data_IF_028718837353
#
_entry.id   IF_028718837353
#
_cell.length_a   1.000
_cell.length_b   1.000
_cell.length_c   1.000
_cell.angle_alpha   90.00
_cell.angle_beta   90.00
_cell.angle_gamma   90.00
#
_symmetry.space_group_name_H-M   'P 1'
#
loop_
_entity.id
_entity.type
_entity.pdbx_description
1 polymer ?
#
# COMPACT_ATOMS: atom_id res chain seq x y z
N UNK A 1 -6.03 -23.65 9.22
CA UNK A 1 -7.06 -23.13 8.01
C UNK A 1 -6.24 -22.42 7.07
N UNK A 2 -5.45 -22.71 6.10
CA UNK A 2 -4.37 -22.00 4.96
C UNK A 2 -5.62 -21.36 4.07
N UNK A 3 -5.35 -19.94 3.47
CA UNK A 3 -5.88 -19.08 2.91
C UNK A 3 -5.08 -19.44 1.40
N UNK A 4 -6.07 -19.34 0.07
CA UNK A 4 -4.98 -19.36 -0.55
C UNK A 4 -4.55 -18.56 -1.16
N UNK A 5 -3.40 -18.49 -1.00
CA UNK A 5 -1.95 -17.72 -1.79
C UNK A 5 -2.24 -17.26 -3.29
N UNK A 6 -3.13 -16.21 -3.64
CA UNK A 6 -2.92 -16.15 -5.58
C UNK A 6 -1.72 -15.25 -5.44
N UNK A 7 -0.70 -15.66 -6.29
CA UNK A 7 0.17 -14.81 -6.97
C UNK A 7 -0.11 -14.31 -8.17
N UNK A 8 -0.10 -13.05 -7.75
CA UNK A 8 -1.24 -12.05 -8.93
C UNK A 8 -0.53 -12.56 -10.62
N UNK A 9 -1.50 -13.71 -10.92
CA UNK A 9 -1.29 -14.49 -12.40
C UNK A 9 -1.22 -13.34 -13.38
N UNK A 10 -0.16 -13.63 -14.75
CA UNK A 10 -0.32 -13.63 -15.98
C UNK A 10 -0.17 -11.80 -16.43
N UNK A 11 0.76 -11.70 -17.54
CA UNK A 11 1.29 -11.13 -18.11
C UNK A 11 -0.13 -9.37 -18.81
N UNK A 12 -0.33 -9.13 -17.36
CA UNK A 12 -1.12 -7.73 -18.03
C UNK A 12 0.76 -6.59 -17.94
N UNK A 13 0.47 -5.69 -19.03
CA UNK A 13 1.11 -4.38 -19.18
C UNK A 13 1.36 -3.58 -17.80
N UNK A 14 2.22 -3.41 -17.10
CA UNK A 14 2.54 -2.46 -16.08
C UNK A 14 2.17 -1.44 -16.24
N UNK A 15 1.35 -0.55 -15.53
CA UNK A 15 0.60 0.43 -15.01
C UNK A 15 1.96 1.37 -14.72
N UNK A 16 2.73 2.28 -15.54
CA UNK A 16 3.24 4.24 -14.65
C UNK A 16 2.47 4.45 -14.33
N UNK A 17 3.08 4.77 -12.74
CA UNK A 17 2.20 5.54 -12.42
C UNK A 17 3.43 6.57 -11.55
N UNK A 18 2.65 8.01 -12.23
CA UNK A 18 3.74 9.86 -11.51
C UNK A 18 2.78 9.88 -10.13
N UNK A 19 3.30 10.05 -9.28
CA UNK A 19 2.92 10.82 -7.84
C UNK A 19 3.64 12.59 -7.54
N UNK A 20 2.82 13.01 -7.28
CA UNK A 20 2.86 14.18 -5.98
C UNK A 20 2.79 14.30 -5.07
N UNK A 21 3.32 14.09 -4.18
CA UNK A 21 3.04 14.39 -2.50
C UNK A 21 3.63 15.56 -2.18
N UNK A 22 3.15 16.75 -1.67
CA UNK A 22 3.34 17.89 -0.77
C UNK A 22 4.38 18.39 -1.48
N UNK A 23 4.19 18.45 -3.05
CA UNK A 23 4.60 19.09 -4.07
C UNK A 23 6.20 18.48 -4.28
N UNK A 24 6.45 17.81 -4.08
CA UNK A 24 7.29 16.43 -4.23
C UNK A 24 7.01 15.29 -5.45
N UNK A 25 7.48 15.71 -6.43
CA UNK A 25 7.11 14.95 -7.59
C UNK A 25 8.11 13.40 -7.27
N UNK A 26 7.85 12.23 -7.81
CA UNK A 26 8.50 10.95 -7.58
C UNK A 26 8.51 10.14 -9.00
N UNK A 27 9.59 9.67 -9.77
CA UNK A 27 9.48 9.16 -10.58
C UNK A 27 8.91 7.97 -11.06
N UNK A 28 8.44 8.04 -12.24
CA UNK A 28 7.37 6.83 -12.84
C UNK A 28 7.43 5.32 -12.05
N UNK A 29 6.50 4.40 -10.73
CA UNK A 29 6.53 3.08 -10.64
C UNK A 29 5.62 2.89 -11.21
N UNK A 30 6.31 1.51 -11.19
CA UNK A 30 5.83 0.41 -12.63
C UNK A 30 5.30 -0.82 -11.54
N UNK A 31 3.76 -0.29 -10.58
CA UNK A 31 3.53 -1.55 -10.50
C UNK A 31 2.66 -2.48 -11.25
N UNK A 32 2.21 -3.97 -10.69
CA UNK A 32 1.22 -4.88 -11.40
C UNK A 32 0.11 -4.39 -11.25
N UNK A 33 -0.54 -4.80 -12.37
CA UNK A 33 -1.92 -4.36 -12.10
C UNK A 33 -2.64 -5.45 -11.27
N UNK A 34 -3.27 -4.88 -10.61
CA UNK A 34 -4.33 -5.68 -9.41
C UNK A 34 -5.47 -5.85 -10.42
N UNK A 35 -5.97 -7.24 -9.78
CA UNK A 35 -6.93 -8.10 -10.41
C UNK A 35 -8.25 -7.42 -9.55
N UNK A 36 -9.20 -6.59 -10.00
CA UNK A 36 -10.33 -6.23 -8.90
C UNK A 36 -10.56 -7.67 -7.80
N UNK A 37 -11.09 -7.15 -6.48
CA UNK A 37 -11.62 -7.87 -5.51
C UNK A 37 -12.86 -8.47 -5.59
N UNK A 38 -13.57 -9.24 -5.45
CA UNK A 38 -14.95 -9.88 -4.58
C UNK A 38 -15.35 -9.67 -3.36
N UNK A 39 -14.01 -9.04 -2.39
CA UNK A 39 -14.25 -9.06 -1.07
C UNK A 39 -13.25 -8.22 -0.66
N UNK A 40 -13.26 -8.32 0.25
CA UNK A 40 -11.88 -6.97 1.12
C UNK A 40 -10.82 -8.17 1.07
N UNK A 41 -9.33 -7.41 1.42
CA UNK A 41 -8.00 -7.35 1.11
C UNK A 41 -7.43 -6.33 1.41
N UNK A 42 -6.25 -7.31 1.62
CA UNK A 42 -4.87 -6.66 1.92
C UNK A 42 -3.94 -7.01 0.82
N UNK A 43 -3.16 -5.85 0.19
CA UNK A 43 -2.03 -5.61 -0.88
C UNK A 43 -1.09 -5.30 -0.19
N UNK A 44 0.34 -7.05 -0.22
CA UNK A 44 1.45 -6.70 0.59
C UNK A 44 2.75 -6.64 -0.81
N UNK A 45 3.52 -5.51 -0.42
CA UNK A 45 4.48 -5.36 -1.62
C UNK A 45 5.73 -6.10 -0.91
N UNK A 46 6.37 -6.82 -1.68
CA UNK A 46 7.70 -7.38 -0.88
C UNK A 46 8.92 -6.12 -2.32
N UNK A 47 9.59 -6.06 -1.60
CA UNK A 47 11.46 -5.42 -2.24
C UNK A 47 11.96 -6.69 -2.89
N UNK A 48 11.47 -6.44 -4.13
CA UNK A 48 11.95 -8.06 -5.31
C UNK A 48 13.43 -6.99 -5.34
N UNK A 49 14.57 -8.11 -5.26
CA UNK A 49 15.94 -7.10 -4.67
C UNK A 49 16.30 -5.64 -5.61
N UNK A 50 16.77 -4.61 -5.41
CA UNK A 50 16.65 -3.25 -5.47
C UNK A 50 18.17 -3.43 -6.24
N UNK A 51 18.01 -3.30 -7.65
CA UNK A 51 19.16 -3.30 -8.53
C UNK A 51 19.18 -1.26 -8.38
N UNK A 52 20.01 -0.99 -7.55
CA UNK A 52 20.28 0.56 -6.90
C UNK A 52 20.68 1.22 -8.97
N UNK A 53 20.89 0.81 -9.83
CA UNK A 53 21.57 1.02 -11.07
C UNK A 53 20.18 1.39 -11.89
N UNK A 54 19.19 0.90 -11.63
CA UNK A 54 17.76 0.92 -12.65
C UNK A 54 16.84 1.75 -12.10
N UNK A 55 16.91 1.84 -10.93
CA UNK A 55 15.88 3.20 -10.06
C UNK A 55 14.64 2.92 -10.50
N UNK A 56 13.92 1.45 -10.50
CA UNK A 56 12.59 0.87 -10.55
C UNK A 56 12.58 0.33 -9.18
N UNK A 57 11.49 0.17 -8.62
CA UNK A 57 11.16 -0.18 -7.60
C UNK A 57 10.35 -1.44 -8.32
N UNK A 58 10.93 -2.48 -8.89
CA UNK A 58 9.79 -4.06 -9.10
C UNK A 58 9.77 -4.51 -7.56
N UNK A 59 8.35 -3.82 -7.34
CA UNK A 59 7.63 -4.57 -5.86
C UNK A 59 6.72 -5.38 -6.41
N UNK A 60 6.98 -7.22 -6.15
CA UNK A 60 5.71 -7.34 -6.52
C UNK A 60 4.43 -8.08 -5.42
N UNK A 61 3.25 -7.61 -6.23
CA UNK A 61 1.77 -7.22 -4.46
C UNK A 61 1.88 -9.12 -4.79
N UNK A 62 1.52 -9.08 -3.52
CA UNK A 62 0.09 -10.41 -3.14
C UNK A 62 -0.73 -9.76 -2.40
N UNK A 63 -2.14 -10.45 -2.65
CA UNK A 63 -3.09 -10.09 -2.18
C UNK A 63 -3.76 -11.33 -1.34
N UNK A 64 -3.97 -10.57 -0.09
CA UNK A 64 -4.85 -11.59 0.77
C UNK A 64 -6.30 -11.44 1.19
N UNK A 65 -7.01 -12.39 1.13
CA UNK A 65 -8.01 -11.81 1.06
C UNK A 65 -9.01 -11.72 2.86
N UNK A 66 -9.67 -10.86 3.38
CA UNK A 66 -9.83 -10.93 4.47
C UNK A 66 -10.81 -10.48 4.91
N UNK A 67 -11.88 -10.57 5.78
CA UNK A 67 -12.99 -9.74 6.62
C UNK A 67 -13.01 -8.61 6.99
N UNK A 68 -13.74 -7.46 6.58
CA UNK A 68 -13.61 -6.39 6.55
C UNK A 68 -12.70 -5.86 8.52
N UNK A 69 -13.36 -6.38 9.52
CA UNK A 69 -13.58 -6.19 10.90
C UNK A 69 -11.95 -6.60 10.98
N UNK A 70 -11.18 -7.53 9.95
CA UNK A 70 -10.08 -8.25 10.53
C UNK A 70 -8.75 -7.21 9.78
N UNK A 71 -9.08 -6.79 8.83
CA UNK A 71 -7.97 -5.97 7.83
C UNK A 71 -6.54 -5.19 8.36
N UNK A 72 -7.68 -4.12 8.94
CA UNK A 72 -6.26 -3.00 9.68
C UNK A 72 -5.41 -3.71 10.79
N UNK A 73 -5.98 -4.49 11.70
CA UNK A 73 -5.56 -5.45 12.46
C UNK A 73 -4.39 -6.44 11.94
N UNK A 74 -4.59 -7.05 10.86
CA UNK A 74 -3.74 -8.13 10.22
C UNK A 74 -2.65 -7.41 9.26
N UNK A 75 -2.86 -5.92 8.82
CA UNK A 75 -2.07 -5.33 7.89
C UNK A 75 -1.13 -4.61 8.69
N UNK A 76 -1.64 -4.86 9.56
CA UNK A 76 0.38 -4.17 11.08
C UNK A 76 0.48 -5.47 12.01
N UNK A 77 0.10 -6.67 11.95
CA UNK A 77 0.94 -7.59 11.68
C UNK A 77 1.57 -8.50 11.49
N UNK A 78 1.53 -8.37 10.06
CA UNK A 78 1.99 -8.31 8.75
C UNK A 78 3.45 -7.62 8.13
N UNK A 79 2.94 -5.95 8.75
CA UNK A 79 3.81 -4.99 8.99
C UNK A 79 5.04 -5.46 9.84
N UNK A 80 4.71 -5.82 10.92
CA UNK A 80 5.35 -6.61 12.44
C UNK A 80 6.28 -7.53 11.73
N UNK A 81 5.94 -8.65 11.79
CA UNK A 81 6.13 -9.94 11.85
C UNK A 81 6.98 -10.63 10.51
N UNK A 82 6.79 -9.79 9.49
CA UNK A 82 7.01 -10.19 8.30
C UNK A 82 8.53 -9.39 7.77
N UNK A 83 9.97 -9.39 7.74
CA UNK A 83 10.76 -8.29 8.12
C UNK A 83 11.21 -7.82 6.39
N UNK A 84 10.18 -9.03 5.48
CA UNK A 84 10.79 -8.86 3.74
C UNK A 84 9.96 -8.13 3.54
N UNK A 85 8.27 -7.38 4.21
CA UNK A 85 7.44 -6.69 3.80
C UNK A 85 7.56 -5.45 3.72
N UNK A 86 7.11 -4.82 2.41
CA UNK A 86 6.97 -3.37 2.28
C UNK A 86 5.97 -2.82 3.08
N UNK A 87 5.38 -1.58 2.48
CA UNK A 87 4.38 -1.10 2.51
C UNK A 87 2.95 -1.59 1.99
N UNK A 88 1.90 -1.61 2.48
CA UNK A 88 1.29 -2.45 3.42
C UNK A 88 -0.28 -1.82 3.04
N UNK A 89 -0.71 -1.92 1.47
CA UNK A 89 -2.38 -1.12 1.29
C UNK A 89 -3.60 -1.97 1.75
N UNK A 90 -4.50 -1.72 2.70
CA UNK A 90 -5.61 -2.10 3.06
C UNK A 90 -6.49 -1.32 1.85
N UNK A 91 -7.43 -2.91 1.53
CA UNK A 91 -7.87 -2.79 -0.15
C UNK A 91 -9.66 -3.29 0.29
N UNK A 92 -10.15 -2.45 0.82
CA UNK A 92 -11.82 -2.36 0.84
C UNK A 92 -12.34 -2.56 -0.82
N UNK A 93 -13.57 -3.33 -0.27
CA UNK A 93 -14.17 -3.55 -1.33
C UNK A 93 -14.93 -2.49 -2.28
N UNK A 94 -15.33 -2.54 -3.24
CA UNK A 94 -15.77 -1.66 -4.28
C UNK A 94 -14.88 -0.47 -4.38
N UNK A 95 -13.52 -0.26 -3.75
CA UNK A 95 -11.85 0.72 -4.12
C UNK A 95 -11.84 0.10 -5.49
N UNK A 96 -11.56 0.91 -6.25
CA UNK A 96 -10.84 0.54 -8.12
C UNK A 96 -9.15 0.12 -7.37
N UNK A 97 -8.81 -0.97 -7.99
CA UNK A 97 -7.49 -1.15 -8.27
C UNK A 97 -6.89 -0.04 -8.33
N UNK A 98 -6.74 0.66 -9.27
CA UNK A 98 -5.76 1.67 -9.60
C UNK A 98 -5.33 2.93 -8.28
N UNK A 99 -6.42 2.67 -7.30
CA UNK A 99 -6.39 3.93 -6.46
C UNK A 99 -5.66 3.34 -5.43
N UNK A 100 -6.05 1.76 -4.74
CA UNK A 100 -4.78 0.92 -4.08
C UNK A 100 -3.53 0.81 -4.60
N UNK A 101 -3.44 0.56 -5.62
CA UNK A 101 -1.83 0.90 -6.16
C UNK A 101 -1.33 2.11 -5.95
N UNK A 102 -1.99 3.16 -6.67
CA UNK A 102 -1.74 4.88 -6.10
C UNK A 102 -1.08 4.52 -4.45
N UNK A 103 -2.27 3.95 -3.77
CA UNK A 103 -2.19 4.17 -2.09
C UNK A 103 -0.71 3.56 -1.45
N UNK A 104 -0.25 2.28 -2.42
CA UNK A 104 0.58 1.40 -2.46
C UNK A 104 1.87 2.39 -2.73
N UNK A 105 2.50 2.91 -3.81
CA UNK A 105 3.37 3.99 -3.88
C UNK A 105 3.34 5.09 -3.38
N UNK A 106 2.43 5.36 -2.99
CA UNK A 106 2.44 6.52 -1.69
C UNK A 106 3.45 6.10 -0.59
N UNK A 107 3.29 4.76 -0.20
CA UNK A 107 3.64 3.86 1.13
C UNK A 107 4.95 4.19 0.55
N UNK A 108 5.35 3.58 -0.29
CA UNK A 108 6.79 3.27 -1.06
C UNK A 108 7.58 4.98 -0.40
N UNK A 109 7.24 6.10 -1.18
CA UNK A 109 7.76 7.65 -1.27
C UNK A 109 7.78 8.17 0.22
N UNK A 110 6.73 7.65 1.21
CA UNK A 110 6.30 7.92 2.62
C UNK A 110 7.79 7.25 3.34
N UNK A 111 7.68 6.04 2.79
CA UNK A 111 8.61 4.93 3.63
C UNK A 111 10.25 5.51 3.23
N UNK A 112 10.20 5.63 1.90
CA UNK A 112 11.38 6.46 1.82
C UNK A 112 12.42 7.38 2.52
N UNK A 113 11.36 7.83 3.00
CA UNK A 113 11.57 9.43 4.12
C UNK A 113 12.18 8.55 5.30
N UNK A 114 11.73 8.22 5.76
CA UNK A 114 11.58 7.67 7.16
C UNK A 114 13.19 6.75 7.57
N UNK A 115 13.51 6.62 8.67
CA UNK A 115 15.02 6.42 9.08
C UNK A 115 14.62 4.53 9.02
N UNK A 116 16.10 4.37 8.78
CA UNK A 116 16.37 3.17 8.18
C UNK A 116 16.05 1.45 9.70
N UNK A 117 15.17 0.73 9.22
CA UNK A 117 14.78 0.27 9.79
C UNK A 117 13.46 0.51 10.49
N UNK A 118 12.80 1.38 10.04
CA UNK A 118 11.06 1.99 10.76
C UNK A 118 10.37 1.01 10.11
N UNK A 119 9.02 0.60 10.98
CA UNK A 119 8.36 -0.40 10.34
C UNK A 119 7.37 0.14 9.48
N UNK A 120 7.25 -0.90 8.60
CA UNK A 120 6.34 -1.03 7.11
C UNK A 120 4.81 0.17 7.02
N UNK A 121 4.54 0.55 6.54
CA UNK A 121 3.65 1.94 6.20
C UNK A 121 2.46 0.84 6.02
N UNK A 122 1.25 1.30 6.86
CA UNK A 122 -0.02 0.71 6.35
C UNK A 122 -0.75 1.94 5.90
N UNK A 123 -1.48 1.72 4.49
CA UNK A 123 -2.04 2.77 3.41
C UNK A 123 -3.54 2.62 3.16
N UNK A 124 -4.06 3.01 3.11
CA UNK A 124 -5.73 3.30 2.01
C UNK A 124 -5.82 4.31 1.17
N UNK A 125 -6.05 3.88 0.03
CA UNK A 125 -6.78 4.93 -0.79
C UNK A 125 -7.97 5.85 -0.47
N UNK A 126 -9.02 4.92 0.78
CA UNK A 126 -10.21 5.58 0.80
C UNK A 126 -10.18 5.26 2.31
N UNK A 127 -10.97 6.51 3.08
CA UNK A 127 -10.95 6.08 4.62
C UNK A 127 -10.90 4.81 5.04
N UNK A 128 -10.29 4.44 5.80
CA UNK A 128 -10.02 3.04 6.12
C UNK A 128 -11.26 2.41 7.01
N UNK A 129 -11.71 1.25 6.71
CA UNK A 129 -12.52 0.63 7.68
C UNK A 129 -12.59 0.36 9.04
N UNK A 130 -12.16 1.17 9.95
CA UNK A 130 -11.57 1.16 11.14
C UNK A 130 -12.30 1.38 12.59
N UNK A 131 -12.16 1.53 13.34
CA UNK A 131 -12.58 2.03 14.85
C UNK A 131 -12.47 3.11 14.60
N UNK A 132 -13.12 4.49 15.38
CA UNK A 132 -13.17 6.08 15.47
C UNK A 132 -11.82 6.38 16.28
N UNK A 133 -11.30 5.99 17.00
CA UNK A 133 -10.17 6.19 17.70
C UNK A 133 -9.22 5.93 17.21
N UNK A 134 -8.38 4.92 15.69
CA UNK A 134 -7.30 4.54 15.30
C UNK A 134 -7.46 6.19 14.58
N UNK A 135 -5.53 6.73 15.22
CA UNK A 135 -5.75 7.54 14.00
C UNK A 135 -5.01 7.70 12.93
N UNK A 136 -5.06 8.03 11.43
CA UNK A 136 -4.26 8.21 10.72
C UNK A 136 -4.38 9.74 10.16
N UNK A 137 -2.78 9.44 9.21
CA UNK A 137 -2.43 11.26 8.60
C UNK A 137 -3.27 11.12 7.10
N UNK A 138 -3.19 11.86 6.42
CA UNK A 138 -4.15 12.37 5.38
C UNK A 138 -2.80 12.79 4.15
N UNK A 139 -2.98 12.56 3.05
CA UNK A 139 -1.75 12.63 2.36
C UNK A 139 -2.43 12.99 1.39
N UNK A 140 -2.71 14.29 1.08
CA UNK A 140 -3.50 14.81 -0.60
C UNK A 140 -2.60 14.22 -1.12
N UNK A 141 -2.94 13.82 -2.86
CA UNK A 141 -2.08 12.91 -4.10
C UNK A 141 -2.74 13.21 -5.09
N UNK A 142 -1.52 14.32 -5.81
CA UNK A 142 -2.14 13.63 -7.59
C UNK A 142 -1.20 12.23 -8.16
N UNK A 143 -2.01 12.32 -8.73
CA UNK A 143 -1.39 10.78 -9.62
C UNK A 143 -1.87 10.78 -10.87
N UNK A 144 -0.80 10.43 -11.96
CA UNK A 144 -1.15 10.15 -13.33
C UNK A 144 -1.10 8.63 -13.16
N UNK A 145 -2.33 8.27 -13.75
CA UNK A 145 -2.86 6.49 -13.92
C UNK A 145 -2.74 6.50 -15.36
N UNK A 146 -1.61 5.78 -15.86
CA UNK A 146 -2.00 5.62 -17.74
C UNK A 146 -2.47 7.11 -18.22
N UNK A 147 -2.05 7.95 -18.17
CA UNK A 147 -2.12 9.36 -19.22
C UNK A 147 -3.56 10.34 -18.15
N UNK A 148 -4.00 9.78 -17.17
CA UNK A 148 -5.25 10.26 -16.59
C UNK A 148 -4.48 10.94 -14.99
N UNK A 149 -4.52 12.01 -15.09
CA UNK A 149 -4.35 12.70 -13.72
C UNK A 149 -5.72 12.76 -13.30
N UNK A 150 -5.48 12.15 -11.62
CA UNK A 150 -6.10 12.59 -10.61
C UNK A 150 -5.90 12.48 -9.58
N UNK A 151 -6.50 13.09 -8.43
CA UNK A 151 -6.79 13.99 -7.40
C UNK A 151 -6.95 13.17 -6.51
N UNK A 152 -6.56 12.30 -5.33
CA UNK A 152 -6.94 11.50 -4.46
C UNK A 152 -6.15 11.70 -2.85
N UNK A 153 -7.05 11.19 -1.71
CA UNK A 153 -6.53 11.53 -0.30
C UNK A 153 -6.27 9.66 0.03
N UNK A 154 -4.92 9.78 0.26
CA UNK A 154 -4.11 8.34 0.79
C UNK A 154 -3.94 8.49 2.11
N UNK A 155 -4.58 7.71 3.12
CA UNK A 155 -4.77 7.59 4.51
C UNK A 155 -3.52 6.77 4.89
N UNK A 156 -2.55 7.18 5.45
CA UNK A 156 -1.77 6.49 6.61
C UNK A 156 -2.34 6.05 7.80
N UNK A 157 -2.43 4.83 7.92
CA UNK A 157 -3.17 4.54 9.40
C UNK A 157 -2.14 4.07 10.50
N UNK A 158 -2.04 4.97 11.38
CA UNK A 158 -1.21 5.03 12.28
C UNK A 158 -1.19 3.62 13.11
N UNK A 159 -0.15 2.98 13.70
CA UNK A 159 0.21 2.27 14.76
C UNK A 159 -0.60 2.54 15.91
N UNK A 160 -1.03 2.28 17.23
CA UNK A 160 -1.19 2.25 18.39
C UNK A 160 0.01 2.69 19.24
N UNK A 161 -0.29 3.85 19.49
CA UNK A 161 1.31 4.04 20.29
C UNK A 161 1.38 2.44 21.59
N UNK A 162 2.09 1.94 21.49
CA UNK A 162 2.44 1.20 22.77
C UNK A 162 2.24 2.24 24.25
N UNK A 163 0.82 1.43 24.78
CA UNK A 163 0.76 2.12 26.08
C UNK A 163 1.85 1.76 26.70
N UNK A 164 2.73 3.04 26.81
CA UNK A 164 3.83 2.59 28.16
C UNK A 164 3.43 2.67 29.58
N UNK A 165 3.37 1.97 29.71
CA UNK A 165 3.12 2.14 31.16
C UNK A 165 3.80 1.95 31.82
N UNK A 166 3.80 2.80 32.64
CA UNK A 166 4.86 3.39 34.30
C UNK A 166 5.45 2.82 34.30
#
# INVERSE_FOLDING_TARGET
>A
MALPLMTAAGGRPARAVTIEIGGRADGPVILPVLAPLETDGLVLTRPLGSDPADGTHRGWATVEYLPRSRLVRWAFELARCDPGVGPVAVWPHGVPAEWTTVALVVGWVLASARPVGSAPLVVCAVRPPMRKTRPALRHPVRADVGGQLVELTVWEILAPRPLVVP
#
